data_IF_783046889055
#
_entry.id   IF_783046889055
#
_cell.length_a   1.000
_cell.length_b   1.000
_cell.length_c   1.000
_cell.angle_alpha   90.00
_cell.angle_beta   90.00
_cell.angle_gamma   90.00
#
_symmetry.space_group_name_H-M   'P 1'
#
loop_
_entity.id
_entity.type
_entity.pdbx_description
1 polymer ?
#
# COMPACT_ATOMS: atom_id res chain seq x y z
N UNK A 1 -0.78 22.27 3.08
CA UNK A 1 -1.60 21.01 3.99
C UNK A 1 -2.64 20.48 3.19
N UNK A 2 -2.79 19.38 3.06
CA UNK A 2 -3.32 18.63 2.40
C UNK A 2 -4.12 17.81 3.51
N UNK A 3 -5.51 17.79 3.49
CA UNK A 3 -5.76 16.39 4.21
C UNK A 3 -6.81 15.41 3.15
N UNK A 4 -5.66 14.18 3.57
CA UNK A 4 -6.49 13.37 2.63
C UNK A 4 -7.50 12.10 3.74
N UNK A 5 -7.97 11.08 3.11
CA UNK A 5 -8.01 9.83 3.61
C UNK A 5 -7.39 8.73 3.08
N UNK A 6 -7.18 7.62 3.92
CA UNK A 6 -6.32 6.34 3.74
C UNK A 6 -7.90 5.51 2.75
N UNK A 7 -7.78 4.92 1.59
CA UNK A 7 -9.08 4.79 0.87
C UNK A 7 -8.40 2.80 0.92
N UNK A 8 -9.74 2.05 0.56
CA UNK A 8 -9.21 0.78 0.53
C UNK A 8 -8.10 0.28 0.24
N UNK A 9 -7.56 -0.59 0.59
CA UNK A 9 -6.13 -0.86 0.12
C UNK A 9 -5.15 -0.51 -0.37
N UNK A 10 -5.13 0.80 0.53
CA UNK A 10 -3.85 2.19 0.31
C UNK A 10 -2.82 2.03 1.74
N UNK A 11 -1.49 2.10 1.59
CA UNK A 11 -0.89 2.74 2.31
C UNK A 11 -0.06 3.97 2.65
N UNK A 12 0.65 4.16 3.54
CA UNK A 12 0.79 5.53 3.81
C UNK A 12 1.30 6.21 2.37
N UNK A 13 2.25 5.52 2.07
CA UNK A 13 2.88 6.00 0.96
C UNK A 13 2.21 5.75 -0.22
N UNK A 14 0.99 5.07 -1.05
CA UNK A 14 0.05 5.02 -1.90
C UNK A 14 -0.72 6.47 -1.81
N UNK A 15 -1.13 6.90 -0.71
CA UNK A 15 -2.24 8.07 -0.14
C UNK A 15 -1.29 9.40 -0.06
N UNK A 16 -0.15 8.99 0.07
CA UNK A 16 1.09 10.37 -0.14
C UNK A 16 1.62 10.57 -1.84
N UNK A 17 2.05 9.52 -2.37
CA UNK A 17 2.12 9.62 -3.89
C UNK A 17 0.84 10.38 -4.82
N UNK A 18 -0.27 9.72 -4.16
CA UNK A 18 -1.76 9.44 -4.73
C UNK A 18 -1.67 11.26 -4.80
N UNK A 19 -1.58 12.21 -3.51
CA UNK A 19 -1.87 13.78 -3.06
C UNK A 19 -0.83 14.30 -3.57
N UNK A 20 0.44 14.42 -3.36
CA UNK A 20 1.86 14.94 -3.90
C UNK A 20 2.48 14.65 -4.77
N UNK A 21 2.21 13.60 -5.57
CA UNK A 21 3.58 13.26 -6.63
C UNK A 21 4.87 12.86 -6.20
N UNK A 22 4.89 13.28 -5.36
CA UNK A 22 6.03 13.04 -4.67
C UNK A 22 6.86 11.82 -3.51
N UNK A 23 7.87 11.21 -3.79
CA UNK A 23 8.09 9.98 -2.54
C UNK A 23 8.53 10.85 -1.84
N UNK A 24 9.61 11.81 -1.47
CA UNK A 24 9.96 12.40 -0.39
C UNK A 24 8.74 12.80 0.54
N UNK A 25 8.02 13.64 0.34
CA UNK A 25 6.84 13.70 1.06
C UNK A 25 6.26 12.58 1.85
N UNK A 26 7.02 11.76 1.47
CA UNK A 26 6.26 10.46 2.48
C UNK A 26 6.87 10.64 4.00
N UNK A 27 8.10 10.49 4.11
CA UNK A 27 8.61 11.02 5.54
C UNK A 27 8.39 12.10 5.93
N UNK A 28 8.08 13.37 5.42
CA UNK A 28 7.47 14.46 6.14
C UNK A 28 6.25 14.05 6.62
N UNK A 29 5.45 13.22 5.64
CA UNK A 29 4.23 13.16 6.09
C UNK A 29 3.72 12.06 7.48
N UNK A 30 4.83 10.55 7.43
CA UNK A 30 4.61 9.79 8.25
C UNK A 30 4.88 10.53 9.54
N UNK A 31 6.22 11.56 10.09
CA UNK A 31 6.37 12.30 10.69
C UNK A 31 5.53 13.39 11.07
N UNK A 32 5.15 13.93 10.26
CA UNK A 32 3.62 14.51 11.08
C UNK A 32 2.27 14.04 11.54
N UNK A 33 2.40 12.65 10.94
CA UNK A 33 1.48 12.11 11.44
C UNK A 33 1.62 11.14 12.60
N UNK A 34 2.80 11.23 13.19
CA UNK A 34 3.19 10.32 13.96
C UNK A 34 3.22 8.48 14.01
N UNK A 35 3.34 8.24 12.45
CA UNK A 35 3.32 6.66 12.09
C UNK A 35 4.25 5.87 11.24
N UNK A 36 4.43 5.29 11.35
CA UNK A 36 5.28 4.29 10.48
C UNK A 36 5.18 4.60 9.08
N UNK A 37 5.98 4.64 8.12
CA UNK A 37 6.05 4.46 6.33
C UNK A 37 5.43 2.67 6.00
N UNK A 38 5.48 2.28 7.08
CA UNK A 38 5.25 0.45 6.42
C UNK A 38 4.20 0.05 7.55
N UNK A 39 3.71 1.38 8.65
CA UNK A 39 2.49 0.97 9.13
C UNK A 39 1.37 0.77 8.57
N UNK A 40 0.44 -0.23 9.84
CA UNK A 40 -0.57 -0.94 8.76
C UNK A 40 -2.05 0.36 9.45
N UNK A 41 -2.49 1.68 8.35
CA UNK A 41 -3.19 2.30 8.47
C UNK A 41 -4.45 1.66 8.11
N UNK A 42 -5.65 2.01 9.59
CA UNK A 42 -6.90 2.05 9.08
C UNK A 42 -7.58 2.64 7.86
N UNK A 43 -8.59 2.04 7.12
CA UNK A 43 -9.13 3.03 5.83
C UNK A 43 -9.77 4.13 6.49
N UNK A 44 -9.82 5.15 5.83
CA UNK A 44 -10.63 6.39 5.99
C UNK A 44 -10.05 7.31 7.10
N UNK A 45 -8.67 6.62 7.81
CA UNK A 45 -8.26 7.11 9.02
C UNK A 45 -7.86 8.78 8.31
N UNK A 46 -7.90 9.79 8.36
CA UNK A 46 -7.18 11.08 8.17
C UNK A 46 -5.78 10.57 8.07
N UNK A 47 -5.49 11.36 7.36
CA UNK A 47 -3.79 11.78 6.72
C UNK A 47 -3.67 13.26 6.30
N UNK A 48 -2.43 13.73 7.24
CA UNK A 48 -2.17 15.15 6.79
C UNK A 48 -0.89 14.68 6.27
N UNK A 49 -1.26 15.45 4.44
CA UNK A 49 -0.24 15.54 3.59
C UNK A 49 0.80 16.71 3.70
N UNK A 50 1.92 16.42 4.14
CA UNK A 50 2.70 17.66 3.75
C UNK A 50 3.72 17.41 2.53
N UNK A 51 4.49 18.76 1.91
CA UNK A 51 5.31 18.75 0.90
C UNK A 51 4.92 19.48 -0.31
N UNK A 52 6.00 19.39 -1.45
CA UNK A 52 5.65 20.18 -2.38
C UNK A 52 4.56 19.43 -3.23
N UNK A 53 3.59 19.71 -4.27
CA UNK A 53 3.03 19.02 -5.02
C UNK A 53 3.40 18.74 -6.54
N UNK A 54 3.77 18.07 -7.31
CA UNK A 54 4.01 17.70 -8.75
C UNK A 54 2.61 17.51 -9.04
N UNK A 55 2.35 18.26 -9.98
CA UNK A 55 0.93 18.14 -10.89
C UNK A 55 0.88 16.98 -11.26
N UNK A 56 1.95 16.70 -12.47
CA UNK A 56 2.26 16.40 -13.49
C UNK A 56 1.43 14.44 -12.59
N UNK A 57 2.18 14.33 -11.78
CA UNK A 57 1.95 13.02 -11.33
C UNK A 57 0.68 12.92 -10.37
N UNK A 58 0.21 14.10 -9.54
CA UNK A 58 -1.16 13.91 -9.01
C UNK A 58 -2.27 13.69 -10.08
N UNK A 59 -2.18 14.24 -10.97
CA UNK A 59 -3.24 14.12 -12.37
C UNK A 59 -3.64 12.56 -13.28
N UNK A 60 -1.84 12.04 -12.95
CA UNK A 60 -1.87 10.82 -13.03
C UNK A 60 -2.70 9.44 -12.55
N UNK A 61 -2.52 9.90 -11.53
CA UNK A 61 -3.73 9.07 -10.07
C UNK A 61 -5.23 9.19 -10.22
N UNK A 62 -5.28 10.56 -10.42
CA UNK A 62 -6.77 11.45 -10.87
C UNK A 62 -7.97 10.27 -10.10
N UNK A 63 -8.77 10.38 -10.29
CA UNK A 63 -10.07 9.57 -10.05
C UNK A 63 -10.28 7.89 -10.36
N UNK A 64 -9.08 7.77 -10.95
CA UNK A 64 -9.20 6.41 -11.45
C UNK A 64 -8.14 5.43 -11.75
N UNK A 65 -7.15 6.13 -11.15
CA UNK A 65 -5.75 4.86 -11.09
C UNK A 65 -5.16 5.24 -9.63
N UNK A 66 -5.81 4.93 -8.34
CA UNK A 66 -5.52 5.22 -6.94
C UNK A 66 -4.61 3.69 -6.95
N UNK A 67 -3.89 4.04 -6.45
CA UNK A 67 -2.42 2.69 -5.85
C UNK A 67 -3.17 2.57 -4.96
N UNK A 68 -3.23 1.08 -4.82
CA UNK A 68 -3.76 0.21 -3.53
C UNK A 68 -2.60 -0.86 -3.02
N UNK A 69 -1.41 -0.53 -2.65
CA UNK A 69 -0.20 -1.41 -2.23
C UNK A 69 -0.14 -2.03 -1.15
N UNK A 70 -1.06 -1.96 -0.12
CA UNK A 70 -1.34 -2.78 1.02
C UNK A 70 -2.20 -4.15 0.64
N UNK A 71 -1.29 -5.00 1.04
CA UNK A 71 -2.18 -6.27 1.08
C UNK A 71 -2.65 -6.60 2.11
N UNK A 72 -4.18 -6.99 2.53
CA UNK A 72 -4.33 -7.12 3.46
C UNK A 72 -3.73 -8.63 4.00
N UNK A 73 -3.62 -9.28 4.99
CA UNK A 73 -3.06 -11.02 5.73
C UNK A 73 -4.09 -11.85 4.93
N UNK A 74 -5.12 -11.64 4.36
CA UNK A 74 -6.13 -12.33 4.28
C UNK A 74 -6.02 -12.54 2.47
N UNK A 75 -5.48 -11.50 1.87
CA UNK A 75 -5.14 -11.68 0.34
C UNK A 75 -4.06 -12.41 0.23
N UNK A 76 -2.99 -11.72 1.43
CA UNK A 76 -1.72 -12.79 1.05
C UNK A 76 -2.19 -14.57 1.04
N UNK A 77 -2.81 -15.38 1.02
CA UNK A 77 -3.51 -16.76 1.06
C UNK A 77 -3.62 -16.99 -0.17
N UNK A 78 -3.80 -16.13 -1.06
CA UNK A 78 -4.18 -16.64 -2.40
C UNK A 78 -3.47 -17.36 -3.50
N UNK A 79 -1.80 -17.46 -3.19
CA UNK A 79 -1.47 -18.25 -3.97
C UNK A 79 -1.02 -19.35 -2.31
N UNK A 80 -1.63 -20.43 -2.68
CA UNK A 80 -1.33 -21.48 -2.21
C UNK A 80 0.48 -21.94 -2.99
N UNK A 81 1.39 -22.14 -2.27
CA UNK A 81 2.64 -22.04 -3.21
C UNK A 81 2.50 -22.81 -4.04
N UNK A 82 2.37 -22.88 -5.02
CA UNK A 82 1.87 -24.38 -6.37
C UNK A 82 3.42 -24.85 -6.64
N UNK A 83 3.37 -26.02 -6.62
CA UNK A 83 4.65 -26.32 -7.50
C UNK A 83 5.60 -27.21 -6.71
N UNK A 84 6.31 -28.58 -7.97
CA UNK A 84 7.54 -29.30 -6.87
C UNK A 84 7.89 -28.40 -6.09
N UNK A 85 8.19 -27.25 -5.88
CA UNK A 85 9.48 -26.85 -4.70
C UNK A 85 8.79 -26.47 -3.73
N UNK A 86 7.35 -26.57 -3.06
CA UNK A 86 6.68 -26.72 -2.15
C UNK A 86 6.00 -27.66 -1.94
N UNK A 87 5.38 -28.54 -3.06
CA UNK A 87 5.28 -29.96 -2.34
C UNK A 87 6.15 -31.09 -1.48
N UNK A 88 5.08 -31.17 -0.32
CA UNK A 88 5.91 -32.73 0.44
C UNK A 88 5.76 -33.79 -0.06
N UNK A 89 6.80 -34.69 0.08
CA UNK A 89 6.52 -35.85 -0.63
C UNK A 89 5.72 -36.85 0.51
N UNK A 90 4.85 -38.04 0.45
CA UNK A 90 4.13 -38.56 1.00
C UNK A 90 2.73 -37.19 1.97
N UNK A 91 2.87 -36.43 1.71
CA UNK A 91 2.11 -35.91 1.99
C UNK A 91 1.18 -35.47 0.95
N UNK A 92 1.81 -34.34 0.25
CA UNK A 92 1.04 -33.28 -1.27
C UNK A 92 1.07 -34.98 -2.69
N UNK A 93 2.26 -35.77 -2.75
CA UNK A 93 2.96 -36.50 -3.95
C UNK A 93 2.93 -37.76 -3.04
N UNK A 94 1.98 -38.94 -3.65
CA UNK A 94 1.79 -40.21 -3.33
C UNK A 94 2.77 -41.04 -4.21
N UNK A 95 3.86 -41.50 -3.65
CA UNK A 95 4.65 -42.73 -4.70
C UNK A 95 3.84 -43.93 -4.34
N UNK A 96 3.55 -44.48 -5.13
CA UNK A 96 2.97 -45.49 -5.11
C UNK A 96 3.86 -46.52 -6.03
#
# INVERSE_FOLDING_TARGET
MQNTKIKQGQSLFDATIETTGDVENVFSTALSNGVGITDDIPVMSPVKVEGTVKPQITNLFGSTHSPATSIAPDEQLGESNAGIGYWIVEVDFQVK
#
